data_IF_849536670270
#
_entry.id   IF_849536670270
#
_cell.length_a   1.000
_cell.length_b   1.000
_cell.length_c   1.000
_cell.angle_alpha   90.00
_cell.angle_beta   90.00
_cell.angle_gamma   90.00
#
_symmetry.space_group_name_H-M   'P 1'
#
loop_
_entity.id
_entity.type
_entity.pdbx_description
1 polymer ?
#
# COMPACT_ATOMS: atom_id res chain seq x y z
N UNK A 1 6.94 -3.69 22.93
CA UNK A 1 8.13 -3.77 23.24
C UNK A 1 9.04 -5.17 21.97
N UNK A 2 8.10 -5.77 21.52
CA UNK A 2 8.83 -6.38 20.16
C UNK A 2 9.57 -5.59 19.20
N UNK A 3 8.64 -4.24 18.51
CA UNK A 3 9.25 -3.75 17.31
C UNK A 3 10.14 -3.12 18.18
N UNK A 4 10.58 -2.29 19.29
CA UNK A 4 12.12 -1.77 19.92
C UNK A 4 13.08 -2.56 19.95
N UNK A 5 12.59 -3.95 20.50
CA UNK A 5 13.90 -4.85 20.42
C UNK A 5 14.09 -5.39 18.86
N UNK A 6 13.54 -5.45 18.27
CA UNK A 6 13.67 -5.68 16.25
C UNK A 6 14.21 -4.81 16.12
N UNK A 7 14.29 -3.26 16.41
CA UNK A 7 15.01 -1.89 15.82
C UNK A 7 16.46 -2.17 16.51
N UNK A 8 16.42 -2.23 17.78
CA UNK A 8 17.71 -2.86 18.11
C UNK A 8 18.58 -3.37 18.04
N UNK A 9 17.84 -4.79 17.50
CA UNK A 9 18.31 -5.61 16.89
C UNK A 9 19.47 -5.34 15.29
N UNK A 10 18.23 -4.61 14.60
CA UNK A 10 18.72 -4.63 13.56
C UNK A 10 20.10 -3.02 13.22
N UNK A 11 20.30 -2.47 15.04
CA UNK A 11 21.31 -1.42 14.52
C UNK A 11 22.16 -1.94 15.53
N UNK A 12 22.17 -3.21 16.09
CA UNK A 12 23.22 -3.91 16.41
C UNK A 12 23.58 -4.57 15.11
N UNK A 13 23.15 -4.86 13.95
CA UNK A 13 23.65 -5.58 13.24
C UNK A 13 24.59 -4.83 12.12
N UNK A 14 23.92 -3.78 11.94
CA UNK A 14 24.81 -2.64 11.21
C UNK A 14 25.92 -2.28 11.55
N UNK A 15 26.18 -2.11 12.61
CA UNK A 15 27.49 -1.43 14.01
C UNK A 15 28.34 -2.98 13.51
N UNK A 16 27.51 -4.45 13.95
CA UNK A 16 28.50 -5.31 13.26
C UNK A 16 29.26 -5.42 11.95
N UNK A 17 28.15 -5.27 11.34
CA UNK A 17 28.65 -5.35 9.64
C UNK A 17 29.78 -4.64 9.37
N UNK A 18 29.61 -3.03 10.09
CA UNK A 18 30.97 -1.62 9.99
C UNK A 18 31.69 -2.65 10.48
N UNK A 19 31.82 -2.97 12.15
CA UNK A 19 32.96 -3.31 12.30
C UNK A 19 33.70 -4.45 11.51
N UNK A 20 33.58 -5.10 11.19
CA UNK A 20 33.74 -6.64 10.15
C UNK A 20 34.66 -5.60 9.01
N UNK A 21 34.09 -4.67 8.06
CA UNK A 21 34.49 -3.69 7.21
C UNK A 21 35.58 -2.59 7.80
N UNK A 22 35.93 -2.72 9.12
CA UNK A 22 36.97 -2.05 9.94
C UNK A 22 38.01 -2.79 10.02
N UNK A 23 37.65 -3.85 10.31
CA UNK A 23 38.40 -5.16 10.58
C UNK A 23 39.75 -5.48 9.21
N UNK A 24 39.18 -5.79 8.37
CA UNK A 24 39.33 -5.78 6.87
C UNK A 24 40.07 -4.75 6.31
N UNK A 25 39.84 -3.53 6.75
CA UNK A 25 40.70 -2.38 6.07
C UNK A 25 41.81 -2.37 6.98
N UNK A 26 42.17 -3.03 8.10
CA UNK A 26 42.92 -3.16 9.10
C UNK A 26 44.51 -4.49 8.56
N UNK A 27 43.39 -5.39 8.46
CA UNK A 27 44.22 -6.17 7.26
C UNK A 27 45.00 -6.32 5.95
N UNK A 28 44.01 -5.76 5.24
CA UNK A 28 44.13 -5.77 4.23
C UNK A 28 44.12 -4.77 3.33
N UNK A 29 44.31 -3.64 3.07
CA UNK A 29 43.58 -2.47 2.91
C UNK A 29 43.69 -2.53 0.91
N UNK A 30 44.18 -3.17 0.37
CA UNK A 30 43.85 -3.53 -1.12
C UNK A 30 42.33 -4.48 -1.41
N UNK A 31 41.61 -4.77 -0.19
CA UNK A 31 40.04 -5.19 -0.48
C UNK A 31 39.21 -4.45 0.24
N UNK A 32 39.37 -3.95 0.94
CA UNK A 32 38.52 -2.56 1.77
C UNK A 32 37.06 -2.20 0.71
N UNK A 33 37.94 -2.07 -0.41
CA UNK A 33 36.64 -1.43 -1.82
C UNK A 33 35.66 -2.72 -1.52
N UNK A 34 36.29 -3.56 -2.08
CA UNK A 34 35.09 -5.09 -2.19
C UNK A 34 34.48 -5.03 -0.71
N UNK A 35 35.54 -5.14 0.15
CA UNK A 35 34.56 -5.67 1.55
C UNK A 35 33.47 -4.41 2.07
N UNK A 36 33.63 -3.32 1.30
CA UNK A 36 32.91 -1.94 1.68
C UNK A 36 31.55 -2.26 0.84
N UNK A 37 31.50 -2.45 -0.49
CA UNK A 37 30.77 -2.81 -1.36
C UNK A 37 29.86 -4.10 -1.16
N UNK A 38 30.38 -5.08 -0.78
CA UNK A 38 29.66 -6.39 -0.10
C UNK A 38 28.21 -5.76 0.99
N UNK A 39 29.15 -4.55 2.30
CA UNK A 39 28.66 -4.42 2.99
C UNK A 39 27.28 -3.87 2.89
N UNK A 40 27.38 -2.86 2.10
CA UNK A 40 26.63 -1.76 1.63
C UNK A 40 25.67 -2.44 1.14
N UNK A 41 25.84 -3.79 0.21
CA UNK A 41 24.72 -4.01 -0.34
C UNK A 41 24.16 -5.09 0.56
N UNK A 42 24.60 -5.69 1.15
CA UNK A 42 24.30 -6.57 2.39
C UNK A 42 23.12 -5.87 3.38
N UNK A 43 23.75 -4.47 3.41
CA UNK A 43 22.76 -3.77 4.21
C UNK A 43 21.64 -3.68 3.79
N UNK A 44 21.76 -3.05 2.45
CA UNK A 44 20.88 -2.36 1.67
C UNK A 44 19.18 -3.95 1.55
N UNK A 45 19.71 -5.13 1.41
CA UNK A 45 18.70 -5.78 0.95
C UNK A 45 18.57 -6.53 2.71
N UNK A 46 19.11 -6.14 3.41
CA UNK A 46 18.73 -6.26 5.30
C UNK A 46 17.60 -5.51 4.97
N UNK A 47 17.38 -4.30 4.75
CA UNK A 47 16.53 -2.94 5.19
C UNK A 47 15.13 -3.16 4.23
N UNK A 48 15.84 -3.60 2.99
CA UNK A 48 14.65 -4.32 2.32
C UNK A 48 14.03 -5.12 2.55
N UNK A 49 14.44 -6.58 3.15
CA UNK A 49 13.24 -7.76 3.31
C UNK A 49 12.63 -7.04 4.52
N UNK A 50 13.70 -6.26 5.63
CA UNK A 50 12.23 -5.86 6.85
C UNK A 50 11.67 -4.98 6.83
N UNK A 51 11.97 -4.06 5.44
CA UNK A 51 10.58 -2.79 4.59
C UNK A 51 9.67 -3.66 3.94
N UNK A 52 9.99 -4.82 3.26
CA UNK A 52 8.79 -5.77 2.44
C UNK A 52 7.92 -6.20 3.93
N UNK A 53 8.92 -6.81 4.69
CA UNK A 53 8.07 -7.40 5.99
C UNK A 53 7.00 -6.15 6.50
N UNK A 54 7.34 -5.77 6.79
CA UNK A 54 6.57 -4.19 7.32
C UNK A 54 5.26 -3.94 6.91
N UNK A 55 5.48 -3.85 5.01
CA UNK A 55 4.59 -3.55 4.29
C UNK A 55 3.37 -4.76 4.19
N UNK A 56 4.05 -6.05 3.83
CA UNK A 56 2.71 -7.22 4.10
C UNK A 56 1.83 -7.31 5.06
N UNK A 57 2.73 -7.03 6.05
CA UNK A 57 1.77 -6.87 7.49
C UNK A 57 1.03 -5.71 7.63
N UNK A 58 1.24 -4.54 7.09
CA UNK A 58 0.24 -3.60 6.92
C UNK A 58 -0.72 -3.83 5.86
N UNK A 59 -0.45 -4.06 5.14
CA UNK A 59 -1.26 -4.72 3.72
C UNK A 59 -2.46 -6.06 4.46
N UNK A 60 -1.85 -6.47 5.46
CA UNK A 60 -3.20 -7.17 5.99
C UNK A 60 -4.10 -6.96 7.04
N UNK A 61 -3.52 -5.85 7.96
CA UNK A 61 -4.47 -4.94 8.48
C UNK A 61 -5.05 -4.19 8.04
N UNK A 62 -4.74 -3.45 6.88
CA UNK A 62 -5.63 -2.64 5.49
C UNK A 62 -7.13 -2.89 5.69
N UNK A 63 -7.25 -4.32 4.99
CA UNK A 63 -9.02 -4.68 4.19
C UNK A 63 -9.65 -4.29 5.68
N UNK A 64 -9.25 -4.69 7.02
CA UNK A 64 -10.37 -4.76 8.09
C UNK A 64 -11.04 -3.57 8.50
N UNK A 65 -9.75 -2.47 8.40
CA UNK A 65 -9.73 -1.01 8.84
C UNK A 65 -10.99 -0.20 7.46
N UNK A 66 -10.35 -0.80 6.80
CA UNK A 66 -10.76 -0.13 5.21
C UNK A 66 -12.44 0.00 5.29
N UNK A 67 -12.86 -1.74 5.64
CA UNK A 67 -14.40 -2.07 5.80
C UNK A 67 -15.04 -1.78 6.50
N UNK A 68 -14.36 -0.69 7.69
CA UNK A 68 -15.04 -0.29 8.97
C UNK A 68 -15.22 0.92 8.69
N UNK A 69 -14.28 1.66 7.71
CA UNK A 69 -14.33 3.27 7.27
C UNK A 69 -15.53 3.24 6.34
N UNK A 70 -15.82 2.00 5.21
CA UNK A 70 -16.26 2.24 4.36
C UNK A 70 -17.84 1.80 4.97
N UNK A 71 -18.23 1.36 5.46
CA UNK A 71 -19.63 0.99 6.29
C UNK A 71 -20.10 2.59 6.94
N UNK A 72 -18.93 3.16 7.36
CA UNK A 72 -19.36 4.02 8.25
C UNK A 72 -20.07 5.21 7.27
N UNK A 73 -19.10 5.40 6.14
CA UNK A 73 -19.23 6.41 5.09
C UNK A 73 -20.50 6.15 4.15
N UNK A 74 -20.64 4.88 3.87
CA UNK A 74 -21.96 4.91 3.10
C UNK A 74 -23.23 4.78 4.05
N UNK A 75 -23.27 4.72 5.17
CA UNK A 75 -24.92 5.01 5.86
C UNK A 75 -25.05 6.29 6.55
N UNK A 76 -23.54 6.78 6.30
CA UNK A 76 -23.68 8.34 6.18
C UNK A 76 -24.72 9.22 4.78
N UNK A 77 -23.96 8.78 4.08
CA UNK A 77 -24.29 8.67 2.67
C UNK A 77 -25.82 8.23 2.09
N UNK A 78 -26.16 7.18 2.69
CA UNK A 78 -27.28 6.87 2.38
C UNK A 78 -28.27 7.48 3.36
N UNK A 79 -28.29 7.88 4.62
CA UNK A 79 -29.25 9.38 5.46
C UNK A 79 -29.48 10.76 4.67
N UNK A 80 -28.03 10.56 4.18
CA UNK A 80 -28.12 11.81 3.14
C UNK A 80 -28.91 12.08 2.02
N UNK A 81 -29.70 10.88 1.20
CA UNK A 81 -29.51 10.38 0.21
C UNK A 81 -31.34 10.54 0.34
N UNK A 82 -31.17 9.64 1.52
CA UNK A 82 -32.72 9.36 2.55
C UNK A 82 -33.37 11.01 2.98
N UNK A 83 -32.61 12.04 3.28
CA UNK A 83 -33.29 13.27 3.59
C UNK A 83 -33.21 14.27 2.98
N UNK A 84 -32.94 13.95 1.48
CA UNK A 84 -32.90 14.73 -0.17
C UNK A 84 -34.09 14.14 -0.67
N UNK A 85 -35.05 15.28 -1.00
CA UNK A 85 -36.10 15.18 -1.88
C UNK A 85 -35.56 14.06 -2.87
N UNK A 86 -36.69 13.81 -3.77
CA UNK A 86 -37.09 13.31 -4.94
C UNK A 86 -36.17 13.79 -6.35
N UNK A 87 -36.49 15.19 -5.99
CA UNK A 87 -36.14 16.11 -7.30
C UNK A 87 -34.35 16.59 -7.08
N UNK A 88 -34.35 16.50 -5.54
CA UNK A 88 -32.80 16.73 -5.56
C UNK A 88 -31.90 16.03 -6.03
N UNK A 89 -32.13 14.38 -5.40
CA UNK A 89 -31.52 13.34 -5.87
C UNK A 89 -30.99 12.94 -7.16
N UNK A 90 -32.41 13.84 -8.73
CA UNK A 90 -32.26 13.54 -9.67
C UNK A 90 -31.32 14.73 -10.21
N UNK A 91 -31.49 15.68 -9.49
CA UNK A 91 -30.12 17.00 -10.11
C UNK A 91 -28.81 16.93 -9.49
N UNK A 92 -28.76 16.11 -8.46
CA UNK A 92 -27.49 15.41 -7.88
C UNK A 92 -26.86 14.37 -8.91
N UNK A 93 -27.92 13.27 -9.10
CA UNK A 93 -27.25 12.12 -10.07
C UNK A 93 -27.48 12.66 -11.80
N UNK A 94 -27.67 13.71 -11.98
CA UNK A 94 -27.75 14.27 -13.29
C UNK A 94 -26.16 15.28 -13.24
N UNK A 95 -26.12 15.65 -12.09
CA UNK A 95 -24.70 16.15 -12.11
C UNK A 95 -23.47 15.57 -12.11
N UNK A 96 -23.69 14.64 -11.08
CA UNK A 96 -22.44 13.17 -11.13
C UNK A 96 -22.32 12.69 -12.56
N UNK A 97 -23.31 12.42 -12.64
CA UNK A 97 -23.52 11.72 -14.63
C UNK A 97 -22.47 12.80 -15.25
N UNK A 98 -22.63 14.00 -15.44
CA UNK A 98 -22.33 14.92 -16.19
C UNK A 98 -20.72 15.23 -15.83
N UNK A 99 -20.07 15.22 -14.12
CA UNK A 99 -19.31 15.03 -13.76
C UNK A 99 -17.96 14.06 -14.27
N UNK A 100 -18.52 12.61 -14.29
CA UNK A 100 -18.18 11.46 -15.17
C UNK A 100 -17.58 11.34 -16.56
N UNK A 101 -18.33 12.29 -16.91
CA UNK A 101 -18.28 11.94 -18.67
C UNK A 101 -16.77 12.61 -19.71
N UNK A 102 -16.10 14.05 -18.71
CA UNK A 102 -15.07 14.33 -19.33
C UNK A 102 -13.96 13.31 -19.19
N UNK A 103 -14.00 12.63 -18.18
CA UNK A 103 -12.58 11.81 -17.43
C UNK A 103 -12.58 10.09 -18.63
N UNK A 104 -12.37 10.47 -20.16
CA UNK A 104 -12.58 9.60 -20.92
C UNK A 104 -11.66 8.25 -20.42
N UNK A 105 -11.29 8.35 -19.28
CA UNK A 105 -10.53 7.11 -18.91
C UNK A 105 -11.46 5.92 -17.96
N UNK A 106 -12.43 6.14 -17.20
CA UNK A 106 -12.98 4.79 -16.78
C UNK A 106 -14.08 4.47 -17.40
N UNK A 107 -13.90 2.92 -18.15
CA UNK A 107 -14.96 1.66 -18.24
C UNK A 107 -15.85 2.07 -17.74
N UNK A 108 -16.92 2.43 -18.25
CA UNK A 108 -18.41 2.66 -17.27
C UNK A 108 -18.57 1.86 -16.61
N UNK A 109 -18.89 1.68 -15.16
CA UNK A 109 -19.22 0.88 -14.57
C UNK A 109 -21.12 0.58 -14.88
N UNK A 110 -21.13 0.67 -15.73
CA UNK A 110 -22.62 0.39 -16.37
C UNK A 110 -22.22 -0.53 -18.24
N UNK A 111 -20.85 -0.86 -18.37
CA UNK A 111 -20.32 -1.29 -19.22
C UNK A 111 -19.78 -2.49 -18.52
N UNK A 112 -19.50 -2.33 -17.49
CA UNK A 112 -18.92 -3.58 -16.55
C UNK A 112 -20.22 -4.24 -16.12
N UNK A 113 -20.96 -3.71 -15.55
CA UNK A 113 -22.65 -4.37 -15.30
C UNK A 113 -23.32 -5.02 -16.75
N UNK A 114 -23.20 -4.20 -17.43
CA UNK A 114 -23.72 -5.04 -19.02
C UNK A 114 -23.17 -6.06 -19.87
N UNK A 115 -21.54 -6.04 -19.43
CA UNK A 115 -20.43 -7.45 -19.95
C UNK A 115 -20.81 -8.69 -19.25
N UNK A 116 -21.13 -8.00 -17.79
CA UNK A 116 -21.49 -8.92 -16.64
C UNK A 116 -22.85 -9.86 -16.79
N UNK A 117 -23.44 -8.60 -17.20
CA UNK A 117 -25.28 -9.74 -17.39
C UNK A 117 -25.10 -10.24 -18.62
N UNK A 118 -24.50 -9.87 -19.68
CA UNK A 118 -24.29 -10.87 -21.29
C UNK A 118 -23.42 -12.45 -20.79
N UNK A 119 -22.42 -12.38 -19.38
CA UNK A 119 -21.97 -13.66 -19.52
C UNK A 119 -22.59 -14.54 -18.58
N UNK A 120 -23.98 -13.92 -17.50
CA UNK A 120 -24.69 -14.73 -16.94
C UNK A 120 -25.76 -14.92 -18.28
N UNK A 121 -26.15 -14.64 -19.04
CA UNK A 121 -26.91 -15.17 -19.81
C UNK A 121 -26.65 -16.29 -20.98
N UNK A 122 -24.88 -16.45 -20.73
CA UNK A 122 -24.30 -17.57 -21.96
C UNK A 122 -24.02 -18.72 -21.35
N UNK A 123 -24.29 -19.05 -19.81
CA UNK A 123 -23.99 -19.90 -19.25
C UNK A 123 -25.64 -20.77 -18.64
#
# INVERSE_FOLDING_TARGET
MERLFQLVWAVVCTFVIWMSVAVVHLLAPNLTVFAVMMAFLGTLCFWLVMGLAQLKSKEKSSPEKAKRESSNGDARLALLMELMGEDERQALKQRLLGDLAPDGETVSLAELLASQNRQSHRS
#
